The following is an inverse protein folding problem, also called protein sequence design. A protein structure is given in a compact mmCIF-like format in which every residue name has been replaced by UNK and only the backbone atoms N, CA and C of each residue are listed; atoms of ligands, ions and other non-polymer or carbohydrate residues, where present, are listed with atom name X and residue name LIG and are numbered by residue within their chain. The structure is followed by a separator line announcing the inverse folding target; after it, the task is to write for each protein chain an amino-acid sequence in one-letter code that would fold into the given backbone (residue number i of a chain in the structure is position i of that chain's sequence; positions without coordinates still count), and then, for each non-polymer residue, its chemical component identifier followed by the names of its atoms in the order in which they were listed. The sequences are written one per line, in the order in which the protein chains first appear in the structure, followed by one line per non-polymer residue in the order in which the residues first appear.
data_IF_986234360242
#
_entry.id   IF_986234360242
#
_cell.length_a   1.000
_cell.length_b   1.000
_cell.length_c   1.000
_cell.angle_alpha   90.00
_cell.angle_beta   90.00
_cell.angle_gamma   90.00
#
_symmetry.space_group_name_H-M   'P 1'
#
loop_
_entity.id
_entity.type
_entity.pdbx_description
1 polymer ?
#
# COMPACT_ATOMS: atom_id res chain seq x y z
N UNK A 1 -2.96 -14.03 -21.96
CA UNK A 1 -2.90 -14.65 -20.12
C UNK A 1 -1.28 -14.10 -19.96
N UNK A 2 -1.15 -12.72 -19.38
CA UNK A 2 0.45 -12.28 -19.23
C UNK A 2 0.57 -12.97 -17.64
N UNK A 3 1.54 -13.88 -17.38
CA UNK A 3 2.14 -14.64 -16.40
C UNK A 3 3.44 -14.42 -15.70
N UNK A 4 3.36 -12.53 -15.55
CA UNK A 4 4.75 -12.22 -14.94
C UNK A 4 3.40 -11.56 -13.62
N UNK A 5 3.81 -11.96 -12.41
CA UNK A 5 3.95 -11.57 -11.69
C UNK A 5 4.62 -9.74 -11.52
N UNK A 6 4.15 -8.60 -11.03
CA UNK A 6 4.54 -7.84 -11.49
C UNK A 6 5.53 -7.79 -10.17
N UNK A 7 6.43 -7.94 -9.85
CA UNK A 7 7.70 -7.77 -8.88
C UNK A 7 7.81 -6.26 -8.48
N UNK A 8 7.53 -5.91 -7.16
CA UNK A 8 7.57 -4.84 -7.01
C UNK A 8 9.04 -4.30 -6.79
N UNK A 9 9.72 -3.32 -6.80
CA UNK A 9 10.81 -2.53 -6.81
C UNK A 9 11.63 -2.55 -5.43
N UNK A 10 9.94 -2.62 -4.58
CA UNK A 10 10.19 -2.46 -2.63
C UNK A 10 8.69 -3.02 -1.67
N UNK A 11 9.25 -3.62 -1.55
CA UNK A 11 8.07 -4.02 -0.69
C UNK A 11 8.02 -2.92 1.00
N UNK A 12 7.38 -2.10 1.35
CA UNK A 12 6.87 -1.45 2.76
C UNK A 12 5.55 -1.64 3.10
N UNK A 13 5.96 -2.80 4.60
CA UNK A 13 5.27 -2.87 5.53
C UNK A 13 4.73 -1.68 6.74
N UNK A 14 3.37 -1.38 6.32
CA UNK A 14 2.95 -0.70 7.82
C UNK A 14 1.68 -1.69 9.02
N UNK A 15 2.46 -2.93 8.44
CA UNK A 15 1.03 -3.27 9.45
C UNK A 15 1.62 -2.97 10.93
N UNK A 16 0.69 -2.94 11.75
CA UNK A 16 1.35 -2.20 13.02
C UNK A 16 1.39 -0.59 13.21
N UNK A 17 1.61 0.12 12.45
CA UNK A 17 1.91 1.31 12.70
C UNK A 17 0.71 2.21 12.83
N UNK A 18 0.52 3.36 13.44
CA UNK A 18 -0.39 4.25 13.42
C UNK A 18 -0.73 4.36 12.01
N UNK A 19 -1.51 5.69 11.91
CA UNK A 19 -1.72 6.28 10.53
C UNK A 19 -0.53 7.61 10.47
N UNK A 20 -0.60 8.29 11.69
CA UNK A 20 1.14 9.19 11.55
C UNK A 20 2.48 8.85 11.24
N UNK A 21 2.21 7.33 12.04
CA UNK A 21 3.36 7.16 11.10
C UNK A 21 3.81 6.46 9.47
N UNK A 22 1.88 6.42 9.33
CA UNK A 22 2.33 5.51 7.69
C UNK A 22 2.24 7.07 7.06
N UNK A 23 1.48 7.94 7.02
CA UNK A 23 1.72 8.83 6.42
C UNK A 23 2.94 10.01 6.52
N UNK A 24 3.83 9.80 7.41
CA UNK A 24 5.47 9.95 7.29
C UNK A 24 6.49 9.44 6.18
N UNK A 25 5.62 7.85 6.40
CA UNK A 25 6.62 6.84 5.28
C UNK A 25 6.02 7.35 3.81
N UNK A 26 5.08 7.33 3.63
CA UNK A 26 4.11 7.46 2.36
C UNK A 26 4.97 8.76 1.48
N UNK A 27 4.70 9.98 2.55
CA UNK A 27 5.52 11.33 2.24
C UNK A 27 6.50 11.07 1.26
N UNK A 28 7.26 10.17 2.57
CA UNK A 28 9.25 10.03 1.90
C UNK A 28 9.15 9.22 0.55
N UNK A 29 8.26 8.44 0.59
CA UNK A 29 8.14 7.95 -0.49
C UNK A 29 7.66 8.36 -2.01
N UNK A 30 6.47 9.57 -1.77
CA UNK A 30 5.82 9.90 -3.14
C UNK A 30 7.01 11.05 -3.29
N UNK A 31 8.47 11.27 -2.34
CA UNK A 31 9.12 12.88 -2.50
C UNK A 31 10.31 12.43 -3.03
N UNK A 32 10.64 10.91 -3.66
CA UNK A 32 11.95 10.21 -4.32
C UNK A 32 11.36 11.03 -5.73
N UNK A 33 10.46 11.41 -6.24
CA UNK A 33 10.05 11.56 -7.92
C UNK A 33 10.53 10.49 -8.94
N UNK A 34 10.62 8.88 -8.11
CA UNK A 34 11.32 7.87 -9.24
C UNK A 34 10.02 6.93 -9.34
N UNK A 35 10.43 6.67 -10.65
CA UNK A 35 9.29 5.89 -11.38
C UNK A 35 9.32 4.31 -10.62
N UNK A 36 8.11 4.09 -10.16
CA UNK A 36 8.63 2.78 -8.97
C UNK A 36 7.19 1.44 -8.64
N UNK A 37 7.42 0.85 -8.64
CA UNK A 37 6.25 -0.22 -8.48
C UNK A 37 6.40 -0.58 -6.86
N UNK A 38 5.95 0.05 -5.88
CA UNK A 38 5.43 -0.32 -4.75
C UNK A 38 4.56 -1.10 -4.38
N UNK A 39 5.15 -2.35 -3.84
CA UNK A 39 4.48 -2.94 -2.74
C UNK A 39 4.12 -2.91 -1.31
N UNK A 40 2.39 -1.67 -1.16
CA UNK A 40 2.39 -1.11 0.79
C UNK A 40 1.48 -2.17 1.63
N UNK A 41 1.64 -2.92 2.42
CA UNK A 41 1.35 -3.89 3.12
C UNK A 41 0.71 -3.18 4.36
N UNK A 42 -0.56 -2.98 4.65
CA UNK A 42 -1.46 -2.26 5.58
C UNK A 42 -2.12 -3.54 6.53
N UNK A 43 -1.87 -4.76 6.15
CA UNK A 43 -2.40 -5.82 7.00
C UNK A 43 -3.96 -5.54 7.02
N UNK A 44 -4.96 -7.34 6.83
CA UNK A 44 -6.00 -7.52 7.26
C UNK A 44 -6.96 -7.35 7.78
N UNK A 45 -6.62 -6.63 9.20
CA UNK A 45 -7.64 -6.45 9.72
C UNK A 45 -8.50 -7.16 10.52
N UNK A 46 -8.37 -8.44 10.75
CA UNK A 46 -9.20 -9.55 10.31
C UNK A 46 -10.13 -9.44 11.56
N UNK A 47 -9.66 -8.86 13.25
CA UNK A 47 -10.30 -9.35 14.57
C UNK A 47 -10.10 -7.78 15.10
N UNK A 48 -10.62 -6.42 14.10
CA UNK A 48 -10.88 -5.22 14.76
C UNK A 48 -12.14 -4.42 14.35
N UNK A 49 -12.81 -3.77 15.36
CA UNK A 49 -14.02 -3.59 15.81
C UNK A 49 -14.02 -2.43 14.66
N UNK A 50 -13.28 -1.36 14.31
CA UNK A 50 -13.06 -0.36 14.00
C UNK A 50 -12.27 -0.93 11.88
N UNK A 51 -12.81 -2.37 11.59
CA UNK A 51 -11.95 -2.03 10.42
C UNK A 51 -11.00 -2.21 10.09
N UNK A 52 -10.01 -2.36 8.89
CA UNK A 52 -8.78 -1.88 8.43
C UNK A 52 -8.63 -0.66 8.33
N UNK A 53 -8.51 0.31 9.43
CA UNK A 53 -8.59 1.53 9.49
C UNK A 53 -7.33 2.13 8.47
N UNK A 54 -5.54 1.40 8.44
CA UNK A 54 -4.66 1.69 7.99
C UNK A 54 -4.62 1.35 6.69
N UNK A 55 -5.61 0.53 6.03
CA UNK A 55 -5.87 0.18 4.64
C UNK A 55 -6.71 1.87 3.73
N UNK A 56 -7.61 2.20 4.46
CA UNK A 56 -8.29 3.09 4.36
C UNK A 56 -7.97 4.13 4.07
N UNK A 57 -6.92 4.68 5.31
CA UNK A 57 -6.48 5.55 5.36
C UNK A 57 -5.00 6.08 3.94
N UNK A 58 -4.39 4.71 3.74
CA UNK A 58 -3.27 4.26 2.83
C UNK A 58 -4.37 4.76 1.58
N UNK A 59 -5.10 4.41 0.94
CA UNK A 59 -6.18 4.46 -0.14
C UNK A 59 -6.66 5.59 -0.46
N UNK A 60 -6.99 6.13 0.98
CA UNK A 60 -7.43 7.73 0.69
C UNK A 60 -6.06 8.85 0.44
N UNK A 61 -5.21 8.71 1.18
CA UNK A 61 -3.85 9.36 0.81
C UNK A 61 -3.51 9.54 -0.58
N UNK A 62 -3.11 7.92 -1.23
CA UNK A 62 -2.55 7.85 -2.36
C UNK A 62 -3.66 8.75 -3.89
N UNK A 63 -5.21 8.56 -3.31
CA UNK A 63 -6.19 9.18 -4.00
C UNK A 63 -5.63 10.66 -3.94
N UNK A 64 -5.62 11.55 -3.00
CA UNK A 64 -5.56 12.71 -2.11
C UNK A 64 -4.12 13.34 -3.78
N UNK A 65 -3.17 12.22 -3.56
CA UNK A 65 -1.94 12.86 -4.42
C UNK A 65 -1.88 12.19 -5.98
N UNK A 66 -3.05 11.60 -6.26
CA UNK A 66 -3.20 11.44 -7.35
C UNK A 66 -2.60 10.11 -8.31
N UNK A 67 -1.92 9.24 -7.06
CA UNK A 67 -1.45 8.29 -7.24
C UNK A 67 -2.14 7.06 -7.63
N UNK A 68 -1.77 6.55 -8.56
CA UNK A 68 -2.43 5.19 -9.08
C UNK A 68 -2.17 3.91 -8.03
N UNK A 69 -3.00 3.22 -7.86
CA UNK A 69 -2.79 1.32 -7.38
C UNK A 69 -3.68 0.50 -7.36
N UNK A 70 -3.26 -0.18 -7.18
CA UNK A 70 -4.29 -1.71 -7.51
C UNK A 70 -4.06 -2.46 -6.10
N UNK A 71 -5.01 -3.48 -5.86
CA UNK A 71 -4.90 -4.42 -4.99
C UNK A 71 -3.95 -5.63 -5.31
N UNK A 72 -3.40 -5.80 -4.45
CA UNK A 72 -2.51 -7.29 -4.45
C UNK A 72 -3.20 -8.20 -4.85
N UNK A 73 -2.32 -9.30 -5.46
CA UNK A 73 -3.51 -10.68 -5.91
C UNK A 73 -3.37 -11.29 -4.17
N UNK A 74 -3.94 -12.66 -4.46
CA UNK A 74 -4.46 -13.01 -2.80
C UNK A 74 -2.84 -13.61 -2.58
N UNK A 75 -2.35 -14.93 -3.14
CA UNK A 75 -0.76 -14.76 -3.21
C UNK A 75 -0.09 -13.78 -2.76
N UNK A 76 -0.21 -12.38 -3.22
CA UNK A 76 0.82 -11.83 -2.59
C UNK A 76 0.17 -10.28 -1.25
N UNK A 77 -0.08 -11.54 -0.58
CA UNK A 77 -1.20 -10.39 0.34
C UNK A 77 -2.48 -9.80 0.26
N UNK A 78 -2.79 -9.91 -0.59
CA UNK A 78 -4.62 -9.88 -1.22
C UNK A 78 -4.89 -8.63 -0.60
N UNK A 79 -5.90 -8.82 0.22
CA UNK A 79 -6.58 -7.38 0.78
C UNK A 79 -6.12 -6.60 1.69
N UNK A 80 -4.38 -7.56 2.44
CA UNK A 80 -3.93 -6.55 3.29
C UNK A 80 -2.89 -5.76 2.36
N UNK A 81 -2.38 -6.00 1.52
CA UNK A 81 -1.52 -5.17 0.69
C UNK A 81 -2.04 -4.23 -0.93
N UNK A 82 -1.53 -3.51 -1.03
CA UNK A 82 -1.74 -2.20 -2.37
C UNK A 82 0.07 -2.22 -3.47
N UNK A 83 -0.81 -2.64 -4.54
CA UNK A 83 0.33 -2.23 -5.28
C UNK A 83 0.14 -0.87 -6.41
N UNK A 84 1.50 0.07 -5.95
CA UNK A 84 1.46 1.32 -6.16
C UNK A 84 2.38 2.03 -7.04
N UNK A 85 1.92 2.57 -8.03
CA UNK A 85 2.80 3.23 -9.21
C UNK A 85 3.12 4.44 -8.94
N UNK A 86 4.49 4.71 -8.55
CA UNK A 86 4.87 5.89 -8.40
C UNK A 86 5.32 6.82 -9.94
#
# INVERSE_FOLDING_TARGET
MNKYGQIPDEIIDLHGHTTREAEAILCGLIGEGVSKHVRIITGKALYRENGPVLRNFVKDFLNANGIKFNQSKIQDGGEGALEVFL
#
